data_IF_691779396877
#
_entry.id   IF_691779396877
#
_cell.length_a   1.000
_cell.length_b   1.000
_cell.length_c   1.000
_cell.angle_alpha   90.00
_cell.angle_beta   90.00
_cell.angle_gamma   90.00
#
_symmetry.space_group_name_H-M   'P 1'
#
loop_
_entity.id
_entity.type
_entity.pdbx_description
1 polymer ?
#
# COMPACT_ATOMS: atom_id res chain seq x y z
N UNK A 1 10.49 16.53 2.11
CA UNK A 1 10.16 15.09 2.03
C UNK A 1 11.36 14.17 1.64
N UNK A 2 12.13 13.66 1.71
CA UNK A 2 12.31 12.02 1.23
C UNK A 2 11.30 11.49 0.37
N UNK A 3 11.46 11.41 -0.83
CA UNK A 3 10.63 10.83 -1.55
C UNK A 3 10.84 8.87 -1.06
N UNK A 4 9.64 8.15 -1.09
CA UNK A 4 9.77 6.77 -0.56
C UNK A 4 10.21 6.30 -2.07
N UNK A 5 11.53 5.16 -2.00
CA UNK A 5 11.83 4.48 -3.38
C UNK A 5 11.12 3.60 -3.58
N UNK A 6 10.65 2.49 -4.11
CA UNK A 6 10.41 0.91 -4.63
C UNK A 6 11.19 0.63 -3.70
N UNK A 7 12.51 0.58 -3.84
CA UNK A 7 13.65 -0.12 -3.03
C UNK A 7 13.34 -0.17 -1.24
N UNK A 8 13.23 0.84 -1.03
CA UNK A 8 12.79 0.51 0.53
C UNK A 8 11.40 -0.15 0.98
N UNK A 9 10.35 0.58 -0.22
CA UNK A 9 9.50 -0.41 -0.06
C UNK A 9 9.46 -2.31 -0.49
N UNK A 10 10.63 -2.62 -0.79
CA UNK A 10 10.94 -4.01 -1.28
C UNK A 10 11.35 -4.60 0.40
N UNK A 11 12.34 -3.63 0.78
CA UNK A 11 13.40 -3.92 2.26
C UNK A 11 12.55 -3.44 3.24
N UNK A 12 11.05 -3.14 3.28
CA UNK A 12 9.93 -2.85 4.33
C UNK A 12 9.25 -4.27 4.16
N UNK A 13 9.06 -4.88 3.34
CA UNK A 13 8.55 -6.25 3.30
C UNK A 13 6.85 -6.08 2.83
N UNK A 14 6.84 -4.92 2.03
CA UNK A 14 5.19 -4.41 2.00
C UNK A 14 4.29 -4.87 0.86
N UNK A 15 5.34 -5.74 -0.27
CA UNK A 15 4.96 -6.55 -1.32
C UNK A 15 4.06 -7.34 -1.23
N UNK A 16 5.01 -7.98 0.35
CA UNK A 16 3.76 -9.38 0.10
C UNK A 16 2.59 -8.88 0.68
N UNK A 17 1.53 -10.11 -0.07
CA UNK A 17 0.22 -10.51 0.49
C UNK A 17 -0.27 -11.18 0.81
N UNK A 18 -1.44 -11.91 0.91
CA UNK A 18 -2.20 -13.12 1.25
C UNK A 18 -1.68 -14.37 0.56
N UNK A 19 -2.04 -15.52 1.01
CA UNK A 19 -1.85 -16.54 0.60
C UNK A 19 -3.28 -16.84 -0.65
N UNK A 20 -3.04 -17.71 -1.84
CA UNK A 20 -3.77 -17.37 -3.18
C UNK A 20 -5.37 -17.73 -2.61
N UNK A 21 -5.45 -18.69 -1.60
CA UNK A 21 -6.93 -18.83 -1.58
C UNK A 21 -7.71 -17.81 -0.61
N UNK A 22 -6.99 -16.56 -0.09
CA UNK A 22 -7.54 -15.49 0.46
C UNK A 22 -7.74 -13.96 -0.20
N UNK A 23 -7.60 -14.28 -1.60
CA UNK A 23 -7.65 -13.09 -2.43
C UNK A 23 -9.31 -12.60 -2.96
N UNK A 24 -9.00 -11.16 -3.23
CA UNK A 24 -10.55 -10.83 -3.93
C UNK A 24 -10.40 -10.96 -4.98
N UNK A 25 -11.14 -11.54 -6.45
CA UNK A 25 -11.26 -10.88 -7.53
C UNK A 25 -10.88 -9.72 -8.20
N UNK A 26 -11.06 -8.76 -7.12
CA UNK A 26 -10.87 -7.06 -7.61
C UNK A 26 -9.37 -6.62 -7.57
N UNK A 27 -9.01 -7.37 -7.09
CA UNK A 27 -7.13 -7.24 -6.74
C UNK A 27 -6.83 -7.42 -7.97
N UNK A 28 -7.02 -8.07 -8.58
CA UNK A 28 -6.49 -8.61 -9.77
C UNK A 28 -5.72 -7.63 -10.65
N UNK A 29 -5.99 -6.37 -10.97
CA UNK A 29 -5.42 -5.40 -11.55
C UNK A 29 -4.07 -4.78 -10.76
N UNK A 30 -3.84 -5.49 -9.38
CA UNK A 30 -3.28 -4.73 -8.48
C UNK A 30 -1.57 -5.81 -8.26
N UNK A 31 -2.16 -7.29 -8.65
CA UNK A 31 -1.48 -8.39 -8.07
C UNK A 31 0.03 -8.54 -9.57
N UNK A 32 0.75 -8.87 -8.56
CA UNK A 32 2.32 -8.22 -9.81
C UNK A 32 2.29 -10.29 -9.99
N UNK A 33 1.93 -11.12 -9.58
CA UNK A 33 1.83 -12.38 -9.67
C UNK A 33 1.84 -13.59 -8.22
N UNK A 34 2.34 -14.34 -8.22
CA UNK A 34 2.29 -15.55 -6.72
C UNK A 34 3.31 -15.93 -6.67
N UNK A 35 4.10 -16.00 -5.25
CA UNK A 35 5.09 -17.26 -5.31
C UNK A 35 5.28 -17.68 -4.13
N UNK A 36 5.15 -18.86 -3.84
CA UNK A 36 5.47 -19.80 -2.63
C UNK A 36 3.59 -20.23 -2.50
N UNK A 37 2.49 -20.02 -3.20
CA UNK A 37 1.09 -19.83 -2.77
C UNK A 37 1.00 -18.29 -2.15
N UNK A 38 1.75 -17.00 -2.31
CA UNK A 38 1.66 -15.69 -2.08
C UNK A 38 1.45 -14.53 -3.08
N UNK A 39 0.36 -13.87 -3.17
CA UNK A 39 0.44 -12.72 -3.59
C UNK A 39 1.03 -12.03 -3.43
N UNK A 40 1.57 -11.51 -4.66
CA UNK A 40 3.26 -10.27 -4.89
C UNK A 40 2.36 -9.13 -4.94
N UNK A 41 1.89 -8.12 -4.52
CA UNK A 41 1.47 -6.67 -4.39
C UNK A 41 2.30 -5.84 -5.47
N UNK A 42 1.76 -5.34 -6.22
CA UNK A 42 2.74 -4.57 -8.08
C UNK A 42 2.88 -2.99 -7.21
N UNK A 43 4.08 -3.41 -6.50
CA UNK A 43 4.85 -1.95 -6.49
C UNK A 43 4.95 -0.76 -7.53
N UNK A 44 5.18 -1.35 -8.89
CA UNK A 44 4.91 -0.35 -9.53
C UNK A 44 3.44 0.56 -10.13
N UNK A 45 2.57 -0.14 -9.95
CA UNK A 45 1.07 0.46 -9.07
C UNK A 45 1.62 1.33 -8.27
N UNK A 46 2.18 0.46 -6.54
CA UNK A 46 1.64 1.28 -5.16
C UNK A 46 2.35 2.36 -5.20
N UNK A 47 3.05 2.79 -6.04
CA UNK A 47 4.36 3.99 -5.80
C UNK A 47 3.45 4.95 -6.54
N UNK A 48 3.18 5.15 -7.74
CA UNK A 48 1.65 6.57 -8.12
C UNK A 48 0.98 6.52 -6.99
N UNK A 49 0.11 5.49 -6.39
CA UNK A 49 -1.34 5.89 -6.26
C UNK A 49 -0.68 6.30 -4.56
N UNK A 50 0.21 5.39 -4.14
CA UNK A 50 0.70 6.01 -2.94
C UNK A 50 1.43 8.01 -2.47
N UNK A 51 2.24 8.27 -3.59
CA UNK A 51 2.50 9.33 -4.04
C UNK A 51 0.83 10.59 -4.06
N UNK A 52 -0.48 9.73 -4.84
CA UNK A 52 -1.11 10.68 -4.83
C UNK A 52 -2.26 10.82 -3.63
N UNK A 53 -1.94 9.99 -2.89
CA UNK A 53 -2.46 9.35 -1.59
C UNK A 53 -2.04 10.35 -0.45
N UNK A 54 -0.63 10.50 -0.58
CA UNK A 54 0.03 11.59 0.60
C UNK A 54 -0.30 13.21 -0.44
N UNK A 55 0.11 13.45 -1.55
CA UNK A 55 -0.67 14.67 -2.01
C UNK A 55 -1.89 15.39 -1.20
N UNK A 56 -2.83 14.32 -1.43
CA UNK A 56 -4.22 14.20 -0.61
C UNK A 56 -4.11 14.47 0.53
N UNK A 57 -3.41 14.05 1.55
CA UNK A 57 -3.97 14.04 2.85
C UNK A 57 -2.92 14.78 3.20
N UNK A 58 -1.66 15.46 2.70
CA UNK A 58 -1.06 16.74 2.75
C UNK A 58 -1.82 18.17 2.53
N UNK A 59 -3.09 17.70 1.45
CA UNK A 59 -4.06 18.74 1.10
C UNK A 59 -4.87 19.07 2.39
N UNK A 60 -5.43 18.17 3.06
CA UNK A 60 -6.37 18.16 4.22
C UNK A 60 -5.79 18.68 5.14
N UNK A 61 -4.23 18.16 5.66
CA UNK A 61 -3.70 18.87 6.28
C UNK A 61 -3.55 20.53 6.57
N UNK A 62 -3.02 21.08 5.48
CA UNK A 62 -3.19 22.11 4.91
C UNK A 62 -3.97 23.27 5.17
N UNK A 63 -5.22 22.06 4.98
CA UNK A 63 -6.54 23.07 5.18
C UNK A 63 -7.21 22.97 6.83
N UNK A 64 -6.15 22.50 7.71
CA UNK A 64 -6.67 22.13 9.27
C UNK A 64 -7.86 21.82 9.03
N UNK A 65 -8.24 20.43 8.38
CA UNK A 65 -9.26 19.56 8.31
C UNK A 65 -8.53 18.27 9.30
N UNK A 66 -9.80 17.66 9.52
CA UNK A 66 -9.25 16.39 10.69
C UNK A 66 -9.06 14.83 9.81
N UNK A 67 -8.18 14.24 10.00
CA UNK A 67 -7.80 12.89 9.91
C UNK A 67 -8.12 11.77 11.19
N UNK A 68 -8.99 10.94 10.74
CA UNK A 68 -9.16 10.34 11.66
C UNK A 68 -8.34 8.84 11.59
N UNK A 69 -7.44 8.17 12.38
CA UNK A 69 -6.77 7.31 12.37
C UNK A 69 -7.70 5.72 12.98
N UNK A 70 -7.85 4.64 12.52
CA UNK A 70 -8.41 3.58 12.64
C UNK A 70 -7.54 2.51 12.68
N UNK A 71 -7.29 1.52 13.69
CA UNK A 71 -6.34 0.55 13.87
C UNK A 71 -7.06 -0.74 14.98
N UNK A 72 -7.75 -2.07 14.25
CA UNK A 72 -8.36 -2.90 15.77
C UNK A 72 -7.74 -4.17 15.78
N UNK A 73 -6.27 -4.68 14.99
CA UNK A 73 -5.19 -5.10 15.11
C UNK A 73 -4.08 -4.80 16.19
N UNK A 74 -3.37 -5.89 16.96
CA UNK A 74 -2.56 -5.86 17.61
C UNK A 74 -1.17 -5.10 17.17
N UNK A 75 -0.66 -5.34 15.61
CA UNK A 75 0.24 -5.01 15.15
C UNK A 75 -0.17 -3.70 14.50
N UNK A 76 -1.37 -3.04 14.71
CA UNK A 76 -1.40 -2.10 13.41
C UNK A 76 -0.91 -0.68 14.45
#
# INVERSE_FOLDING_TARGET
>A
MSAVSMRQMLEAGVHFGHQTRYWNPQMAPYIFGDRNKIHIINLEKTLPLFQDALNFAGSLAAKRKNILFVGTKRAA
#
